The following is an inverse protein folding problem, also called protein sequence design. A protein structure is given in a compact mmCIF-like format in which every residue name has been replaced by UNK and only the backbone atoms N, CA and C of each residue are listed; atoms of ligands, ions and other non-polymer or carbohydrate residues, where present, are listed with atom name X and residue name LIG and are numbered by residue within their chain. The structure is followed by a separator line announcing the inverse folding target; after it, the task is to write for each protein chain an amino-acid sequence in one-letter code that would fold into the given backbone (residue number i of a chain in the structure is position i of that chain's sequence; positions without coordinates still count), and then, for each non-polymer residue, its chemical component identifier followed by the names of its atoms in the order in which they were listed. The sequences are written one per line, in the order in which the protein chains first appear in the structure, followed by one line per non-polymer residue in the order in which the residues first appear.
data_IF_159229019896
#
_entry.id   IF_159229019896
#
_cell.length_a   1.000
_cell.length_b   1.000
_cell.length_c   1.000
_cell.angle_alpha   90.00
_cell.angle_beta   90.00
_cell.angle_gamma   90.00
#
_symmetry.space_group_name_H-M   'P 1'
#
loop_
_entity.id
_entity.type
_entity.pdbx_description
1 polymer ?
#
# COMPACT_ATOMS: atom_id res chain seq x y z
N UNK A 1 13.80 11.17 14.11
CA UNK A 1 12.78 11.07 15.52
C UNK A 1 13.89 10.84 16.75
N UNK A 2 13.68 11.38 17.71
CA UNK A 2 14.41 10.77 18.63
C UNK A 2 13.40 11.35 20.01
N UNK A 3 14.21 10.22 21.22
CA UNK A 3 13.15 10.72 22.76
C UNK A 3 13.90 11.72 23.94
N UNK A 4 13.33 12.77 23.63
CA UNK A 4 14.57 13.88 24.71
C UNK A 4 13.44 14.04 25.88
N UNK A 5 13.85 14.15 26.81
CA UNK A 5 13.18 14.25 28.12
C UNK A 5 12.15 13.28 28.43
N UNK A 6 12.54 12.29 27.53
CA UNK A 6 10.65 11.10 28.28
C UNK A 6 9.77 11.64 26.77
N UNK A 7 9.91 12.56 26.21
CA UNK A 7 8.83 12.86 25.04
C UNK A 7 9.33 12.49 23.75
N UNK A 8 8.57 12.35 23.03
CA UNK A 8 9.15 12.04 21.28
C UNK A 8 9.39 13.10 20.44
N UNK A 9 10.28 13.66 19.73
CA UNK A 9 10.59 14.80 19.08
C UNK A 9 10.45 13.96 17.54
N UNK A 10 9.97 14.66 16.61
CA UNK A 10 10.19 14.77 15.10
C UNK A 10 10.77 15.57 14.53
N UNK A 11 11.89 15.63 13.45
CA UNK A 11 12.22 16.78 12.79
C UNK A 11 12.29 16.19 11.73
N UNK A 12 12.44 17.17 10.74
CA UNK A 12 12.73 17.24 8.94
C UNK A 12 13.01 18.51 8.59
N UNK A 13 13.97 18.25 7.24
CA UNK A 13 14.49 19.64 7.23
C UNK A 13 14.08 18.82 5.71
N UNK A 14 13.64 20.57 4.40
CA UNK A 14 13.22 20.52 2.99
C UNK A 14 14.15 21.32 2.72
N UNK A 15 15.00 22.00 3.08
CA UNK A 15 16.34 23.02 2.41
C UNK A 15 16.60 23.75 3.70
N UNK A 16 16.01 24.80 3.67
CA UNK A 16 16.61 26.20 4.26
C UNK A 16 16.25 26.17 5.78
N UNK A 17 15.35 25.22 6.36
CA UNK A 17 14.73 25.00 7.85
C UNK A 17 14.47 23.84 8.13
N UNK A 18 15.17 23.71 9.76
CA UNK A 18 14.64 22.71 10.21
C UNK A 18 13.01 22.83 10.59
N UNK A 19 12.66 22.09 10.79
CA UNK A 19 10.95 22.07 11.47
C UNK A 19 10.70 20.98 12.41
N UNK A 20 10.61 21.18 13.79
CA UNK A 20 10.14 20.34 14.61
C UNK A 20 8.86 19.83 15.50
N UNK A 21 8.27 18.88 15.74
CA UNK A 21 7.31 18.41 15.92
C UNK A 21 7.44 17.84 17.19
N UNK A 22 6.99 18.41 18.83
CA UNK A 22 7.24 17.49 19.88
C UNK A 22 6.24 16.57 20.64
N UNK A 23 5.89 15.77 20.83
CA UNK A 23 4.84 14.89 21.91
C UNK A 23 4.56 15.68 23.11
N UNK A 24 3.76 16.36 23.78
CA UNK A 24 3.27 16.39 25.32
C UNK A 24 3.14 15.25 26.16
N UNK A 25 3.32 13.88 25.51
CA UNK A 25 3.07 12.76 26.41
C UNK A 25 4.28 12.22 26.43
N UNK A 26 5.49 11.54 27.58
CA UNK A 26 5.95 10.89 28.36
C UNK A 26 5.58 9.80 27.93
N UNK A 27 6.71 8.49 27.01
CA UNK A 27 7.14 7.85 26.67
C UNK A 27 6.63 6.86 27.44
N UNK A 28 5.72 5.18 27.62
CA UNK A 28 5.44 4.47 28.48
C UNK A 28 6.26 3.54 28.54
N UNK A 29 6.79 3.32 30.19
CA UNK A 29 7.65 2.13 30.84
C UNK A 29 7.32 1.14 30.87
N UNK A 30 7.61 0.35 30.04
CA UNK A 30 7.02 -1.10 30.92
C UNK A 30 7.93 -2.36 30.96
N UNK A 31 7.22 -3.78 31.56
CA UNK A 31 8.36 -4.69 31.31
C UNK A 31 8.71 -5.48 30.09
N UNK A 32 9.91 -6.19 29.54
CA UNK A 32 10.05 -6.58 28.61
C UNK A 32 9.75 -7.62 27.86
N UNK A 33 8.93 -8.74 28.79
CA UNK A 33 7.86 -9.75 28.39
C UNK A 33 6.66 -9.52 28.48
N UNK A 34 5.54 -8.22 28.40
CA UNK A 34 4.63 -7.56 28.93
C UNK A 34 4.43 -6.06 28.05
N UNK A 35 5.55 -6.22 27.26
CA UNK A 35 5.64 -4.93 26.73
C UNK A 35 4.25 -3.77 26.16
N UNK A 36 4.36 -3.07 26.90
CA UNK A 36 3.20 -2.09 26.41
C UNK A 36 3.72 -1.04 25.65
N UNK A 37 3.66 -0.79 24.07
CA UNK A 37 4.61 -0.16 23.70
C UNK A 37 3.27 0.79 22.76
N UNK A 38 4.09 2.27 22.61
CA UNK A 38 3.08 3.26 22.49
C UNK A 38 3.17 3.47 21.03
N UNK A 39 2.44 3.95 20.02
CA UNK A 39 2.55 4.04 18.70
C UNK A 39 2.21 5.40 17.99
N UNK A 40 3.52 5.51 17.12
CA UNK A 40 3.53 7.16 16.55
C UNK A 40 3.59 6.87 15.07
N UNK A 41 2.62 7.56 14.37
CA UNK A 41 2.30 7.40 13.10
C UNK A 41 2.53 9.35 12.45
N UNK A 42 3.90 9.49 11.61
CA UNK A 42 4.22 10.76 11.31
C UNK A 42 3.87 10.38 10.01
N UNK A 43 3.12 11.62 9.80
CA UNK A 43 2.66 11.58 8.01
C UNK A 43 2.98 13.41 7.48
N UNK A 44 3.65 13.33 6.76
CA UNK A 44 4.61 14.59 5.73
C UNK A 44 3.46 14.52 4.73
N UNK A 45 3.03 16.01 3.95
CA UNK A 45 2.10 16.23 2.88
C UNK A 45 2.85 17.83 2.10
N UNK A 46 3.76 17.56 1.82
CA UNK A 46 4.80 18.59 1.26
C UNK A 46 5.66 19.28 2.75
N UNK A 47 4.94 20.58 2.16
CA UNK A 47 5.71 21.22 4.28
C UNK A 47 4.91 21.07 5.33
N UNK A 48 3.44 20.68 5.22
CA UNK A 48 2.24 20.03 6.46
C UNK A 48 2.84 18.96 7.00
N UNK A 49 3.01 18.72 8.32
CA UNK A 49 3.34 17.05 9.25
C UNK A 49 2.26 17.24 10.21
N UNK A 50 2.06 15.93 10.28
CA UNK A 50 1.12 15.30 11.70
C UNK A 50 1.60 14.84 11.95
N UNK A 51 1.83 15.02 13.26
CA UNK A 51 2.15 13.56 14.56
C UNK A 51 0.95 13.09 15.00
N UNK A 52 0.73 11.83 15.12
CA UNK A 52 0.05 11.17 15.64
C UNK A 52 0.43 10.14 16.72
N UNK A 53 0.41 10.54 18.30
CA UNK A 53 0.93 9.53 19.56
C UNK A 53 -0.25 8.79 19.91
N UNK A 54 0.09 7.73 19.94
CA UNK A 54 -0.96 7.00 21.42
C UNK A 54 0.04 6.34 22.19
N UNK A 55 -0.45 6.90 23.51
CA UNK A 55 0.17 6.04 24.46
C UNK A 55 -0.41 4.80 25.27
N UNK A 56 -0.04 3.82 25.33
CA UNK A 56 -0.24 2.51 25.58
C UNK A 56 -0.91 1.80 24.44
N UNK A 57 -0.44 2.29 23.08
CA UNK A 57 -1.06 1.43 21.86
C UNK A 57 -1.41 -0.08 21.66
N UNK A 58 -0.62 -0.55 22.89
CA UNK A 58 -0.76 -2.51 23.20
C UNK A 58 -1.19 -2.59 24.11
N UNK A 59 -1.60 -2.01 24.52
CA UNK A 59 -2.72 -2.64 26.08
C UNK A 59 -4.21 -2.71 25.90
N UNK A 60 -4.48 -3.23 26.90
CA UNK A 60 -6.42 -3.75 26.48
C UNK A 60 -6.84 -2.36 26.61
N UNK A 61 -6.52 -1.18 27.11
CA UNK A 61 -7.02 0.17 27.14
C UNK A 61 -6.33 1.12 26.70
N UNK A 62 -5.82 1.20 25.46
CA UNK A 62 -5.11 2.78 24.59
C UNK A 62 -5.61 4.09 24.76
N UNK A 63 -4.74 4.66 25.24
CA UNK A 63 -5.55 6.57 25.41
C UNK A 63 -6.00 7.04 23.71
N UNK A 64 -6.41 7.94 24.07
CA UNK A 64 -6.92 8.64 22.94
C UNK A 64 -5.33 9.19 22.19
N UNK A 65 -5.60 9.48 21.07
CA UNK A 65 -4.58 9.93 20.30
C UNK A 65 -4.23 11.32 20.46
N UNK A 66 -3.13 11.56 20.67
CA UNK A 66 -2.34 13.04 20.52
C UNK A 66 -2.56 13.43 19.44
N UNK A 67 -2.63 14.40 18.81
CA UNK A 67 -2.26 15.07 17.74
C UNK A 67 -1.99 16.01 17.24
N UNK A 68 -0.97 16.37 16.88
CA UNK A 68 0.05 17.92 17.21
C UNK A 68 0.47 17.89 15.19
N UNK A 69 0.07 19.10 15.30
CA UNK A 69 -0.13 19.69 13.54
C UNK A 69 0.66 20.72 13.40
N UNK A 70 1.46 20.60 11.94
CA UNK A 70 2.39 21.86 11.82
C UNK A 70 2.27 22.12 10.67
N UNK A 71 2.06 23.16 10.43
CA UNK A 71 1.62 24.34 9.35
C UNK A 71 2.89 24.97 8.65
N UNK A 72 3.30 24.52 7.61
CA UNK A 72 4.75 24.03 7.39
C UNK A 72 4.94 26.13 6.85
N UNK A 73 5.97 26.16 7.40
CA UNK A 73 6.90 27.66 7.40
C UNK A 73 7.43 28.04 6.27
N UNK A 74 7.91 27.02 5.45
CA UNK A 74 8.86 26.69 4.64
C UNK A 74 8.35 26.42 3.08
N UNK A 75 8.56 27.39 2.28
CA UNK A 75 8.43 27.04 0.99
C UNK A 75 8.95 26.03 0.11
N UNK A 76 10.00 25.28 0.74
CA UNK A 76 10.20 23.90 0.11
C UNK A 76 9.00 22.64 0.43
N UNK A 77 9.14 21.82 -0.42
CA UNK A 77 8.11 21.19 -0.31
C UNK A 77 8.48 19.72 -0.40
N UNK A 78 9.76 19.50 -1.20
CA UNK A 78 10.02 17.85 -1.31
C UNK A 78 11.56 17.42 -1.12
N UNK A 79 11.46 16.12 0.15
CA UNK A 79 12.76 16.00 0.58
C UNK A 79 13.23 15.21 -0.43
N UNK A 80 14.24 15.56 -0.68
CA UNK A 80 14.75 14.82 -2.17
C UNK A 80 16.01 14.10 -1.29
N UNK A 81 15.91 12.71 -1.81
CA UNK A 81 16.97 11.82 -1.24
C UNK A 81 17.76 11.26 -2.39
N UNK A 82 18.75 11.24 -2.01
CA UNK A 82 20.02 10.95 -3.13
C UNK A 82 19.83 9.72 -3.05
N UNK A 83 19.54 8.38 -3.79
CA UNK A 83 19.45 6.93 -3.73
C UNK A 83 20.76 6.01 -3.40
N UNK A 84 21.94 7.20 -3.55
CA UNK A 84 23.54 6.41 -3.45
C UNK A 84 24.07 6.91 -2.18
N UNK A 85 23.38 7.71 -1.62
CA UNK A 85 23.59 8.60 -0.55
C UNK A 85 22.81 8.51 0.99
N UNK A 86 21.34 8.05 0.57
CA UNK A 86 20.63 7.70 1.07
C UNK A 86 20.58 6.50 2.47
N UNK A 87 20.83 6.82 3.47
CA UNK A 87 20.55 6.00 4.95
C UNK A 87 19.20 6.03 5.78
N UNK A 88 18.61 4.62 6.38
CA UNK A 88 17.87 4.98 7.14
C UNK A 88 18.39 3.97 8.50
N UNK A 89 18.63 4.67 8.91
CA UNK A 89 19.49 4.45 10.50
C UNK A 89 18.07 4.33 11.80
N UNK A 90 17.53 3.48 12.58
CA UNK A 90 16.93 3.20 13.59
C UNK A 90 17.37 2.44 14.77
N UNK A 91 16.96 2.81 15.73
CA UNK A 91 17.71 2.87 17.20
C UNK A 91 19.16 3.52 17.64
N UNK A 92 19.99 2.94 16.75
CA UNK A 92 21.61 4.14 16.95
C UNK A 92 22.31 3.58 14.98
N UNK A 93 23.21 4.58 15.43
CA UNK A 93 23.95 4.84 13.75
C UNK A 93 25.54 4.11 14.17
N UNK A 94 26.49 4.19 12.93
CA UNK A 94 28.04 3.99 13.26
C UNK A 94 28.53 5.07 13.77
N UNK A 95 29.96 4.82 14.12
CA UNK A 95 30.49 5.86 15.14
C UNK A 95 31.18 7.11 14.05
N UNK A 96 31.15 6.84 13.01
CA UNK A 96 31.17 7.76 11.81
C UNK A 96 30.56 8.24 11.26
N UNK A 97 29.15 8.05 11.27
CA UNK A 97 28.12 8.83 10.72
C UNK A 97 27.98 10.32 11.38
N UNK A 98 27.96 11.27 10.81
CA UNK A 98 27.84 12.70 11.22
C UNK A 98 26.45 12.69 11.55
N UNK A 99 25.63 13.15 12.68
CA UNK A 99 24.26 13.64 12.92
C UNK A 99 24.05 15.11 12.77
N UNK A 100 22.81 15.49 12.25
CA UNK A 100 22.45 16.43 12.23
C UNK A 100 22.14 17.19 14.17
N UNK A 101 22.67 18.45 14.09
CA UNK A 101 22.56 18.64 15.49
C UNK A 101 21.33 18.95 16.12
N UNK A 102 20.37 18.85 15.77
CA UNK A 102 18.78 18.68 16.65
C UNK A 102 18.67 17.07 16.71
N UNK A 103 19.46 16.12 15.93
CA UNK A 103 19.04 14.83 16.65
C UNK A 103 20.83 14.23 16.96
N UNK A 104 21.55 14.88 17.30
CA UNK A 104 23.34 14.51 18.08
C UNK A 104 22.47 14.08 19.09
N UNK A 105 22.31 12.81 19.53
CA UNK A 105 21.88 12.17 20.51
C UNK A 105 22.47 10.39 20.61
N UNK A 106 22.98 10.34 22.19
CA UNK A 106 23.29 8.40 22.02
C UNK A 106 22.46 7.32 21.33
N UNK A 107 22.96 6.45 21.19
CA UNK A 107 21.40 5.39 20.40
C UNK A 107 20.61 5.45 21.82
N UNK A 108 19.39 4.71 20.98
CA UNK A 108 18.05 4.29 22.27
C UNK A 108 18.70 3.09 23.11
N UNK A 109 17.97 3.51 24.03
CA UNK A 109 17.59 2.18 24.97
C UNK A 109 16.17 1.57 25.01
N UNK A 110 15.77 0.77 24.33
CA UNK A 110 14.32 0.09 24.23
C UNK A 110 14.03 -0.54 23.03
N UNK A 111 12.93 -0.62 23.03
CA UNK A 111 12.37 -1.77 22.06
C UNK A 111 11.70 -0.58 20.74
N UNK A 112 11.87 -1.18 19.86
CA UNK A 112 11.02 -0.23 18.13
C UNK A 112 10.65 -1.47 17.74
N UNK A 113 9.31 -1.11 17.08
CA UNK A 113 8.77 -2.36 16.20
C UNK A 113 8.40 -1.36 15.22
N UNK A 114 8.73 -1.52 13.87
CA UNK A 114 8.43 -1.15 12.92
C UNK A 114 6.85 -1.28 12.50
N UNK A 115 6.18 -0.61 11.52
CA UNK A 115 4.84 -0.59 10.99
C UNK A 115 4.98 -0.68 9.73
N UNK A 116 4.83 0.74 9.15
CA UNK A 116 4.72 0.65 8.24
C UNK A 116 5.33 2.10 7.54
N UNK A 117 6.31 2.13 6.08
CA UNK A 117 6.57 3.23 5.28
C UNK A 117 6.13 3.47 4.03
N UNK A 118 5.53 4.33 4.16
CA UNK A 118 4.72 5.11 2.71
C UNK A 118 3.73 3.81 2.26
N UNK A 119 2.74 3.45 3.15
CA UNK A 119 1.84 2.15 3.18
C UNK A 119 2.58 0.75 2.79
N UNK A 120 3.86 0.46 2.91
CA UNK A 120 4.70 -0.48 2.84
C UNK A 120 5.34 -0.86 4.07
N UNK A 121 4.99 -1.72 4.45
CA UNK A 121 5.05 -2.99 5.74
C UNK A 121 6.52 -3.34 5.47
N UNK A 122 6.95 -2.63 7.13
CA UNK A 122 8.36 -2.70 6.93
C UNK A 122 9.17 -3.52 8.38
N UNK A 123 9.66 -4.43 8.08
CA UNK A 123 10.57 -4.86 8.92
C UNK A 123 11.98 -4.59 9.74
N UNK A 124 12.12 -4.41 11.13
CA UNK A 124 13.16 -3.85 11.28
C UNK A 124 14.53 -5.45 11.06
N UNK A 125 13.78 -6.44 10.89
CA UNK A 125 14.88 -7.39 10.41
C UNK A 125 15.17 -7.65 9.44
N UNK A 126 14.49 -7.04 8.40
CA UNK A 126 14.99 -6.97 6.92
C UNK A 126 15.69 -5.48 6.64
N UNK A 127 16.97 -5.72 7.58
CA UNK A 127 18.28 -4.59 7.52
C UNK A 127 19.04 -4.83 6.29
N UNK A 128 19.93 -3.95 5.74
CA UNK A 128 21.29 -4.16 5.27
C UNK A 128 22.21 -4.27 6.14
N UNK A 129 22.65 -3.61 7.20
CA UNK A 129 23.86 -3.91 8.33
C UNK A 129 22.80 -3.87 9.87
N UNK A 130 23.59 -4.55 10.60
CA UNK A 130 23.22 -4.02 12.11
C UNK A 130 24.77 -3.82 12.91
N UNK A 131 24.30 -2.79 13.80
CA UNK A 131 25.52 -2.55 14.82
C UNK A 131 25.44 -3.11 16.03
N UNK A 132 26.29 -3.22 16.58
CA UNK A 132 26.65 -4.30 18.31
C UNK A 132 25.16 -5.02 18.53
N UNK A 133 23.96 -5.80 17.94
CA UNK A 133 23.27 -6.01 17.75
C UNK A 133 23.19 -7.84 18.08
N UNK A 134 23.09 -8.13 19.06
CA UNK A 134 22.94 -9.80 19.59
C UNK A 134 21.48 -9.69 20.25
N UNK A 135 20.65 -10.49 19.53
CA UNK A 135 19.33 -10.30 19.97
C UNK A 135 19.13 -11.71 21.09
N UNK A 136 20.33 -12.64 20.68
CA UNK A 136 20.58 -14.10 21.55
C UNK A 136 21.00 -13.30 22.95
N UNK A 137 21.34 -12.21 23.46
CA UNK A 137 21.96 -11.52 24.09
C UNK A 137 20.96 -10.49 24.82
N UNK A 138 20.56 -9.95 24.24
CA UNK A 138 19.11 -8.70 24.29
C UNK A 138 18.30 -8.99 23.56
N UNK A 139 16.93 -10.15 24.49
CA UNK A 139 16.09 -10.31 23.79
C UNK A 139 15.25 -9.30 23.55
N UNK A 140 14.75 -9.28 22.29
CA UNK A 140 13.34 -8.26 22.00
C UNK A 140 12.22 -8.31 22.53
N UNK A 141 11.73 -7.29 22.99
CA UNK A 141 10.16 -7.27 24.18
C UNK A 141 9.40 -7.51 22.72
N UNK A 142 8.66 -8.54 24.25
CA UNK A 142 7.21 -9.32 23.64
C UNK A 142 6.09 -8.34 24.03
N UNK A 143 5.49 -8.32 23.15
CA UNK A 143 4.21 -7.27 23.23
C UNK A 143 3.17 -8.54 22.89
N UNK A 144 1.63 -7.52 23.91
CA UNK A 144 0.79 -8.22 23.13
C UNK A 144 0.36 -8.26 21.65
N UNK A 145 0.41 -9.57 20.52
CA UNK A 145 -0.05 -9.51 19.08
C UNK A 145 -1.54 -8.80 19.05
N UNK A 146 -2.00 -8.04 18.70
CA UNK A 146 -3.52 -7.80 17.74
C UNK A 146 -3.71 -8.73 17.28
N UNK A 147 -5.46 -9.25 18.16
CA UNK A 147 -5.69 -10.42 16.95
C UNK A 147 -6.13 -9.76 15.72
N UNK A 148 -6.24 -10.56 14.45
CA UNK A 148 -6.79 -9.92 13.14
C UNK A 148 -7.17 -11.40 12.53
N UNK A 149 -8.55 -11.37 12.02
CA UNK A 149 -8.56 -12.11 11.00
C UNK A 149 -8.84 -11.71 9.51
N UNK A 150 -8.24 -10.66 9.15
CA UNK A 150 -7.93 -10.43 8.14
C UNK A 150 -6.40 -10.28 7.83
N UNK A 151 -6.02 -10.43 6.92
CA UNK A 151 -4.78 -10.76 5.85
C UNK A 151 -4.33 -9.60 4.58
N UNK A 152 -3.54 -9.11 4.97
CA UNK A 152 -3.08 -7.92 3.77
C UNK A 152 -2.21 -8.77 2.79
N UNK A 153 -2.81 -8.62 1.35
CA UNK A 153 -1.55 -9.08 0.70
C UNK A 153 -1.02 -7.66 0.17
N UNK A 154 0.64 -8.37 0.05
CA UNK A 154 1.27 -6.82 -0.53
C UNK A 154 1.58 -7.00 -1.93
N UNK A 155 0.97 -7.57 -2.41
CA UNK A 155 0.91 -7.91 -3.99
C UNK A 155 2.57 -8.55 -4.49
N UNK A 156 3.18 -8.83 -4.08
CA UNK A 156 4.70 -9.72 -3.89
C UNK A 156 4.94 -10.75 -3.57
N UNK A 157 4.32 -11.20 -3.28
CA UNK A 157 4.31 -12.99 -2.84
C UNK A 157 2.52 -13.61 -2.93
N UNK A 158 2.87 -14.64 -2.15
CA UNK A 158 1.52 -15.13 -2.07
C UNK A 158 1.16 -16.54 -0.57
N UNK A 159 0.35 -16.69 -0.27
CA UNK A 159 0.10 -17.81 0.27
C UNK A 159 -0.30 -19.75 -0.11
N UNK A 160 0.34 -20.36 0.50
CA UNK A 160 -0.03 -22.18 0.08
C UNK A 160 -0.73 -22.31 1.43
N UNK A 161 -1.34 -23.02 0.70
CA UNK A 161 -2.52 -23.57 1.10
C UNK A 161 -2.65 -25.46 1.41
N UNK A 162 -2.71 -26.14 2.55
CA UNK A 162 -2.30 -27.53 1.82
C UNK A 162 -4.13 -27.73 1.76
N UNK A 163 -4.63 -28.82 1.03
CA UNK A 163 -5.84 -29.21 0.87
C UNK A 163 -6.04 -30.73 1.05
N UNK A 164 -8.06 -31.03 1.55
CA UNK A 164 -7.96 -32.66 1.49
C UNK A 164 -7.73 -33.24 0.38
N UNK A 165 -6.68 -34.13 -0.32
CA UNK A 165 -7.24 -34.71 -1.99
C UNK A 165 -8.49 -35.53 -1.35
N UNK A 166 -9.15 -35.45 -2.58
CA UNK A 166 -10.06 -36.62 -2.61
C UNK A 166 -11.08 -35.99 -2.11
N UNK A 167 -11.56 -34.90 -1.34
CA UNK A 167 -12.61 -34.44 -1.08
C UNK A 167 -14.06 -34.63 -2.55
N UNK A 168 -14.73 -35.06 -2.00
CA UNK A 168 -15.87 -35.37 -3.29
C UNK A 168 -16.61 -34.02 -3.37
N UNK A 169 -16.88 -32.92 -2.67
CA UNK A 169 -17.35 -31.86 -3.06
C UNK A 169 -16.53 -30.18 -2.57
N UNK A 170 -14.97 -30.53 -2.67
CA UNK A 170 -14.26 -29.20 -2.30
C UNK A 170 -14.68 -27.82 -2.70
N UNK A 171 -14.47 -27.19 -1.77
CA UNK A 171 -15.28 -25.79 -1.27
C UNK A 171 -14.51 -24.64 -0.61
N UNK A 172 -13.92 -24.02 -1.32
CA UNK A 172 -12.91 -22.70 -0.87
C UNK A 172 -13.97 -21.38 -0.48
N UNK A 173 -13.39 -20.81 0.52
CA UNK A 173 -14.29 -19.47 0.53
C UNK A 173 -13.51 -18.40 0.82
N UNK A 174 -13.75 -17.11 0.61
CA UNK A 174 -12.89 -16.26 1.15
C UNK A 174 -13.86 -14.94 0.78
N UNK A 175 -13.58 -13.65 1.74
CA UNK A 175 -14.25 -12.36 1.30
C UNK A 175 -12.94 -11.58 0.93
N UNK A 176 -12.46 -10.98 -0.01
CA UNK A 176 -11.67 -9.95 -0.57
C UNK A 176 -11.99 -8.46 -0.42
N UNK A 177 -10.86 -7.46 -0.07
CA UNK A 177 -11.51 -6.71 -0.21
C UNK A 177 -10.09 -5.56 -0.93
N UNK A 178 -10.32 -4.93 -2.41
CA UNK A 178 -9.16 -4.55 -3.10
C UNK A 178 -9.65 -3.09 -4.16
N UNK A 179 -8.84 -2.33 -4.58
CA UNK A 179 -8.66 -1.16 -5.44
C UNK A 179 -8.16 -1.89 -7.00
N UNK A 180 -7.33 -3.09 -6.95
CA UNK A 180 -6.16 -3.13 -8.00
C UNK A 180 -7.13 -3.83 -9.15
N UNK A 181 -6.87 -3.55 -10.01
CA UNK A 181 -7.56 -4.05 -11.60
C UNK A 181 -6.84 -5.43 -11.95
N UNK A 182 -5.85 -5.54 -11.42
CA UNK A 182 -5.28 -7.07 -12.25
C UNK A 182 -4.42 -7.79 -10.90
N UNK A 183 -4.82 -9.00 -10.81
CA UNK A 183 -4.30 -9.55 -9.27
C UNK A 183 -4.93 -11.12 -9.22
N UNK A 184 -3.78 -12.04 -9.36
CA UNK A 184 -3.90 -13.50 -8.70
C UNK A 184 -4.77 -13.84 -7.63
N UNK A 185 -5.91 -14.19 -7.42
CA UNK A 185 -6.33 -14.68 -6.04
C UNK A 185 -6.65 -16.08 -5.47
N UNK A 186 -6.74 -17.07 -6.48
CA UNK A 186 -6.95 -18.08 -6.53
C UNK A 186 -6.20 -19.21 -7.47
N UNK A 187 -4.95 -20.47 -7.01
CA UNK A 187 -4.57 -20.85 -7.96
C UNK A 187 -4.44 -22.55 -7.19
N UNK A 188 -4.61 -23.49 -8.08
CA UNK A 188 -4.43 -24.80 -7.89
C UNK A 188 -3.64 -25.20 -9.18
N UNK A 189 -2.73 -26.14 -9.31
CA UNK A 189 -2.02 -27.11 -10.13
C UNK A 189 -2.20 -28.62 -10.15
N UNK A 190 -2.14 -29.36 -10.83
CA UNK A 190 -1.99 -30.68 -11.09
C UNK A 190 -1.46 -30.91 -12.61
N UNK A 191 0.11 -30.91 -12.61
CA UNK A 191 0.76 -31.54 -13.70
C UNK A 191 0.76 -30.32 -14.66
N UNK A 192 0.25 -30.75 -16.15
CA UNK A 192 0.21 -29.62 -16.90
C UNK A 192 -1.60 -29.35 -17.01
N UNK A 193 -2.32 -29.60 -15.74
CA UNK A 193 -3.24 -28.83 -16.06
C UNK A 193 -3.57 -27.49 -14.29
N UNK A 194 -4.56 -26.83 -14.66
CA UNK A 194 -4.37 -25.92 -13.88
C UNK A 194 -5.53 -24.78 -13.57
N UNK A 195 -6.10 -24.08 -12.57
CA UNK A 195 -6.75 -23.32 -12.32
C UNK A 195 -7.17 -21.79 -11.25
N UNK A 196 -6.99 -20.93 -12.28
CA UNK A 196 -6.66 -19.90 -11.16
C UNK A 196 -8.22 -18.62 -11.57
N UNK A 197 -8.12 -18.33 -10.64
CA UNK A 197 -8.93 -16.82 -10.39
C UNK A 197 -8.21 -15.69 -10.40
N UNK A 198 -8.69 -14.81 -11.31
CA UNK A 198 -7.72 -13.49 -11.50
C UNK A 198 -8.73 -12.59 -11.15
N UNK A 199 -8.54 -11.16 -11.03
CA UNK A 199 -9.21 -9.90 -11.08
C UNK A 199 -8.37 -9.47 -12.41
N UNK A 200 -9.14 -9.25 -13.63
CA UNK A 200 -8.45 -8.87 -14.88
C UNK A 200 -10.01 -7.31 -15.08
N UNK A 201 -9.18 -5.63 -15.94
CA UNK A 201 -9.71 -5.00 -15.65
C UNK A 201 -11.01 -4.87 -14.72
N UNK A 202 -10.73 -5.29 -13.13
CA UNK A 202 -11.27 -4.41 -12.25
C UNK A 202 -12.09 -6.05 -11.93
N UNK A 203 -12.84 -6.76 -12.61
CA UNK A 203 -13.81 -8.01 -13.20
C UNK A 203 -13.21 -9.79 -12.55
N UNK A 204 -13.91 -10.10 -12.39
CA UNK A 204 -13.37 -11.68 -11.79
C UNK A 204 -13.36 -12.62 -13.40
N UNK A 205 -12.19 -12.68 -13.54
CA UNK A 205 -11.82 -13.85 -14.88
C UNK A 205 -10.98 -15.24 -14.41
N UNK A 206 -12.07 -16.28 -14.82
CA UNK A 206 -11.83 -17.54 -14.38
C UNK A 206 -10.40 -18.37 -15.59
N UNK A 207 -9.73 -18.75 -15.46
CA UNK A 207 -8.62 -18.98 -16.65
C UNK A 207 -8.48 -20.61 -16.00
N UNK A 208 -8.51 -21.72 -16.59
CA UNK A 208 -8.42 -23.01 -16.70
C UNK A 208 -8.07 -23.92 -17.82
N UNK A 209 -7.24 -24.58 -17.05
CA UNK A 209 -6.85 -25.90 -18.46
C UNK A 209 -6.88 -27.09 -18.02
N UNK A 210 -8.07 -27.76 -18.07
CA UNK A 210 -8.48 -28.87 -17.82
C UNK A 210 -7.97 -29.94 -18.39
N UNK A 211 -7.58 -30.45 -19.24
CA UNK A 211 -7.12 -31.40 -20.24
C UNK A 211 -5.79 -31.00 -21.27
N UNK A 212 -5.53 -31.48 -22.24
CA UNK A 212 -4.68 -31.00 -22.91
C UNK A 212 -4.93 -30.31 -24.15
N UNK A 213 -6.38 -29.47 -23.78
CA UNK A 213 -6.86 -28.10 -24.68
C UNK A 213 -6.08 -26.78 -24.14
N UNK A 214 -6.09 -26.41 -25.08
CA UNK A 214 -5.75 -24.80 -24.76
C UNK A 214 -6.59 -24.17 -23.54
N UNK A 215 -5.95 -23.40 -22.53
CA UNK A 215 -6.48 -22.92 -21.52
C UNK A 215 -7.54 -22.23 -21.98
N UNK A 216 -8.55 -22.16 -21.27
CA UNK A 216 -10.03 -21.59 -21.59
C UNK A 216 -10.39 -19.99 -20.27
N UNK A 217 -11.31 -19.70 -20.67
CA UNK A 217 -11.47 -18.08 -19.80
C UNK A 217 -12.60 -18.00 -19.68
N UNK A 218 -13.21 -17.34 -18.77
CA UNK A 218 -14.85 -17.26 -18.32
C UNK A 218 -14.87 -16.03 -17.54
N UNK A 219 -14.94 -15.48 -17.77
CA UNK A 219 -15.70 -13.85 -16.99
C UNK A 219 -16.39 -14.72 -15.45
N UNK A 220 -16.87 -14.41 -14.35
CA UNK A 220 -17.52 -13.39 -13.46
C UNK A 220 -18.28 -12.67 -12.81
N UNK A 221 -19.33 -12.41 -13.15
CA UNK A 221 -19.91 -10.85 -12.20
C UNK A 221 -19.61 -9.93 -12.98
N UNK A 222 -19.24 -8.67 -11.98
CA UNK A 222 -19.26 -7.61 -12.56
C UNK A 222 -17.91 -6.94 -11.57
N UNK A 223 -17.80 -5.77 -11.54
CA UNK A 223 -16.62 -5.39 -11.04
C UNK A 223 -16.62 -5.26 -9.44
N UNK A 224 -15.44 -5.62 -9.06
CA UNK A 224 -15.06 -6.15 -7.45
C UNK A 224 -13.99 -5.04 -7.16
N UNK A 225 -12.94 -4.31 -7.57
CA UNK A 225 -12.28 -3.49 -7.22
C UNK A 225 -12.78 -2.32 -6.68
N UNK A 226 -13.59 -2.52 -6.15
CA UNK A 226 -14.83 -0.77 -5.44
C UNK A 226 -14.01 -0.66 -4.11
N UNK A 227 -13.26 -1.19 -3.62
CA UNK A 227 -12.61 -1.15 -2.07
C UNK A 227 -13.46 -1.44 -0.93
N UNK A 228 -14.73 -2.58 -1.45
CA UNK A 228 -15.60 -3.06 -0.52
C UNK A 228 -15.65 -4.75 -0.84
N UNK A 229 -16.16 -5.48 0.22
CA UNK A 229 -15.80 -6.41 0.36
C UNK A 229 -16.77 -7.32 -0.45
N UNK A 230 -16.31 -8.27 -1.40
CA UNK A 230 -17.07 -9.47 -1.95
C UNK A 230 -16.44 -10.94 -1.78
N UNK A 231 -17.62 -10.97 -0.85
CA UNK A 231 -17.73 -12.61 -0.78
C UNK A 231 -17.36 -13.99 -2.02
N UNK A 232 -16.30 -13.96 -2.25
CA UNK A 232 -15.93 -15.45 -2.92
C UNK A 232 -16.01 -16.93 -2.54
N UNK A 233 -16.74 -17.53 -3.23
CA UNK A 233 -16.67 -18.91 -2.99
C UNK A 233 -16.54 -19.82 -4.46
N UNK A 234 -15.73 -20.85 -4.34
CA UNK A 234 -15.62 -21.90 -5.15
C UNK A 234 -16.03 -23.39 -4.29
N UNK A 235 -16.71 -24.13 -5.71
CA UNK A 235 -17.51 -25.39 -5.09
C UNK A 235 -16.93 -25.84 -6.41
N UNK A 236 -16.42 -27.04 -5.91
CA UNK A 236 -15.86 -28.17 -7.30
C UNK A 236 -16.98 -29.44 -6.92
N UNK A 237 -17.84 -30.32 -8.34
CA UNK A 237 -18.37 -30.73 -8.10
C UNK A 237 -17.21 -31.95 -9.57
N UNK A 238 -16.90 -32.99 -8.82
CA UNK A 238 -16.28 -33.98 -9.35
C UNK A 238 -17.28 -34.57 -10.02
N UNK A 239 -17.98 -35.08 -9.67
CA UNK A 239 -19.29 -36.26 -10.26
C UNK A 239 -19.88 -35.87 -11.27
N UNK A 240 -20.31 -34.41 -10.91
CA UNK A 240 -20.89 -33.74 -11.77
C UNK A 240 -20.35 -32.95 -12.77
N UNK A 241 -19.02 -32.98 -12.62
CA UNK A 241 -18.00 -32.38 -14.22
C UNK A 241 -17.85 -31.04 -13.80
N UNK A 242 -18.17 -30.23 -12.66
CA UNK A 242 -18.76 -28.86 -12.87
C UNK A 242 -18.10 -28.26 -11.30
N UNK A 243 -17.64 -26.96 -12.03
CA UNK A 243 -17.04 -26.02 -10.56
C UNK A 243 -18.26 -24.82 -10.96
N UNK A 244 -18.42 -24.52 -9.85
CA UNK A 244 -19.49 -23.35 -9.55
C UNK A 244 -18.50 -22.11 -8.60
N UNK A 245 -18.34 -20.88 -9.59
CA UNK A 245 -17.71 -19.39 -8.58
C UNK A 245 -19.08 -18.93 -8.35
N UNK A 246 -19.26 -18.50 -7.56
CA UNK A 246 -20.34 -17.81 -6.38
C UNK A 246 -19.58 -16.32 -5.93
N UNK A 247 -20.04 -15.14 -6.61
CA UNK A 247 -19.47 -13.72 -5.94
C UNK A 247 -20.38 -13.04 -5.36
N UNK A 248 -20.36 -13.01 -4.57
CA UNK A 248 -21.89 -12.48 -3.73
C UNK A 248 -22.92 -13.03 -3.91
N UNK A 249 -24.02 -12.74 -4.90
CA UNK A 249 -25.52 -13.32 -5.52
C UNK A 249 -25.27 -13.42 -6.56
N UNK A 250 -24.17 -14.09 -7.38
CA UNK A 250 -24.15 -13.86 -8.77
C UNK A 250 -23.01 -15.63 -8.89
N UNK A 251 -23.12 -16.22 -9.73
CA UNK A 251 -22.70 -17.31 -9.59
C UNK A 251 -22.62 -17.57 -11.16
N UNK A 252 -21.88 -18.45 -11.54
CA UNK A 252 -21.07 -18.93 -12.60
C UNK A 252 -20.87 -20.19 -12.78
N UNK A 253 -21.14 -21.20 -13.62
CA UNK A 253 -20.58 -22.33 -13.95
C UNK A 253 -19.87 -22.77 -14.77
N UNK A 254 -19.00 -23.65 -14.57
CA UNK A 254 -18.16 -24.34 -15.69
C UNK A 254 -18.15 -25.55 -15.44
N UNK A 255 -18.12 -25.96 -16.61
CA UNK A 255 -18.11 -27.62 -17.11
C UNK A 255 -16.83 -28.06 -17.35
N UNK A 256 -16.79 -29.26 -17.21
CA UNK A 256 -15.68 -30.04 -16.90
C UNK A 256 -15.19 -30.88 -16.20
N UNK A 257 -13.95 -32.02 -16.43
CA UNK A 257 -13.48 -32.72 -15.75
C UNK A 257 -12.40 -31.78 -15.18
N UNK A 258 -12.87 -31.56 -13.42
CA UNK A 258 -12.01 -31.26 -12.18
C UNK A 258 -10.89 -32.04 -11.88
N UNK A 259 -9.48 -31.46 -11.81
CA UNK A 259 -8.67 -32.75 -11.50
C UNK A 259 -8.71 -32.70 -10.01
N UNK A 260 -7.70 -33.54 -9.34
CA UNK A 260 -7.40 -33.38 -7.84
C UNK A 260 -6.06 -33.01 -7.62
N UNK A 261 -5.76 -31.87 -6.53
CA UNK A 261 -4.58 -31.32 -6.07
C UNK A 261 -5.01 -31.47 -4.37
N UNK A 262 -3.95 -31.32 -4.02
CA UNK A 262 -3.50 -31.41 -3.17
C UNK A 262 -3.40 -29.65 -1.74
N UNK A 263 -2.78 -29.02 -2.97
CA UNK A 263 -2.29 -27.44 -2.15
C UNK A 263 -2.95 -26.39 -3.16
N UNK A 264 -3.31 -25.73 -3.35
CA UNK A 264 -3.43 -24.24 -3.69
C UNK A 264 -2.93 -23.07 -2.83
N UNK A 265 -2.89 -22.13 -3.74
CA UNK A 265 -2.29 -20.50 -3.45
C UNK A 265 -3.42 -19.84 -3.33
N UNK A 266 -3.13 -18.76 -2.79
CA UNK A 266 -3.96 -17.66 -2.42
C UNK A 266 -2.89 -16.11 -2.77
N UNK A 267 -3.42 -14.97 -3.45
CA UNK A 267 -2.73 -13.90 -3.99
C UNK A 267 -1.75 -13.98 -4.93
N UNK A 268 -1.43 -15.12 -5.40
CA UNK A 268 -0.01 -14.90 -6.10
C UNK A 268 0.64 -16.79 -5.94
N UNK A 269 1.23 -17.17 -6.52
CA UNK A 269 2.62 -18.34 -6.95
C UNK A 269 3.84 -17.81 -6.81
N UNK A 270 4.60 -18.95 -6.78
CA UNK A 270 5.69 -19.06 -6.97
C UNK A 270 6.09 -18.95 -8.70
N UNK A 271 7.41 -18.00 -8.46
CA UNK A 271 8.14 -18.08 -9.78
C UNK A 271 8.32 -19.31 -10.81
N UNK A 272 8.46 -20.34 -10.31
CA UNK A 272 8.61 -22.06 -10.78
C UNK A 272 7.48 -22.03 -11.30
N UNK A 273 6.03 -21.66 -10.74
CA UNK A 273 4.92 -21.93 -11.70
C UNK A 273 4.31 -20.90 -11.92
N UNK A 274 4.67 -19.94 -12.17
CA UNK A 274 4.25 -18.56 -12.88
C UNK A 274 4.78 -18.86 -14.34
N UNK A 275 6.44 -19.41 -14.60
CA UNK A 275 7.10 -19.95 -15.41
C UNK A 275 6.35 -21.03 -16.24
N UNK A 276 6.39 -21.84 -15.31
CA UNK A 276 5.49 -23.26 -16.21
C UNK A 276 4.13 -22.71 -16.80
N UNK A 277 3.20 -22.29 -16.26
CA UNK A 277 2.01 -22.04 -16.75
C UNK A 277 1.68 -20.70 -17.74
N UNK A 278 3.25 -19.90 -17.29
CA UNK A 278 3.15 -18.80 -18.28
C UNK A 278 1.87 -17.41 -18.15
N UNK A 279 1.78 -17.33 -17.04
CA UNK A 279 1.17 -16.62 -15.73
C UNK A 279 1.35 -15.03 -15.89
N UNK A 280 0.69 -14.51 -16.63
CA UNK A 280 1.41 -13.22 -16.80
C UNK A 280 0.16 -12.18 -15.49
N UNK A 281 -0.86 -12.52 -15.07
CA UNK A 281 -1.31 -11.29 -13.71
C UNK A 281 -0.42 -11.62 -12.80
N UNK A 282 -0.27 -10.24 -12.02
CA UNK A 282 0.24 -10.17 -11.09
C UNK A 282 -0.10 -10.48 -9.61
N UNK A 283 0.63 -10.70 -8.73
CA UNK A 283 -0.17 -11.09 -7.61
C UNK A 283 -0.97 -10.16 -6.86
N UNK A 284 -1.86 -10.85 -6.19
CA UNK A 284 -3.20 -9.45 -5.58
C UNK A 284 -2.30 -8.82 -4.85
N UNK A 285 -2.89 -7.61 -4.63
CA UNK A 285 -2.64 -6.55 -3.36
C UNK A 285 -4.02 -6.34 -2.98
N UNK A 286 -4.37 -6.55 -1.70
CA UNK A 286 -5.76 -5.93 -1.03
C UNK A 286 -5.77 -7.22 0.30
N UNK A 287 -6.79 -6.93 1.20
CA UNK A 287 -7.33 -7.50 2.16
C UNK A 287 -7.85 -8.88 1.86
N UNK A 288 -7.37 -9.76 2.72
CA UNK A 288 -8.54 -10.70 2.41
C UNK A 288 -8.66 -11.70 3.84
N UNK A 289 -9.83 -12.02 4.07
CA UNK A 289 -10.41 -12.47 5.20
C UNK A 289 -11.70 -13.70 4.90
N UNK A 290 -11.98 -14.70 6.23
CA UNK A 290 -12.56 -15.72 6.48
C UNK A 290 -12.41 -16.21 5.67
N UNK A 291 -11.29 -16.71 5.41
CA UNK A 291 -10.24 -17.77 4.55
C UNK A 291 -11.06 -19.42 5.26
N UNK A 292 -11.94 -20.15 4.53
CA UNK A 292 -12.45 -21.58 4.25
C UNK A 292 -12.05 -22.21 3.35
N UNK A 293 -12.24 -23.45 4.01
CA UNK A 293 -11.75 -24.94 2.76
C UNK A 293 -13.00 -25.73 3.10
N UNK A 294 -13.03 -26.91 2.54
CA UNK A 294 -13.82 -27.89 3.23
C UNK A 294 -13.35 -28.44 4.67
N UNK A 295 -12.33 -28.28 4.63
CA UNK A 295 -11.92 -28.90 6.11
C UNK A 295 -12.31 -28.33 7.18
N UNK A 296 -12.59 -27.01 7.09
CA UNK A 296 -13.15 -25.83 8.54
C UNK A 296 -12.02 -24.50 7.59
N UNK A 297 -11.88 -23.51 8.83
CA UNK A 297 -11.18 -21.98 8.78
C UNK A 297 -9.62 -22.79 8.44
N UNK A 298 -9.28 -21.67 7.43
CA UNK A 298 -7.91 -21.69 6.86
C UNK A 298 -6.91 -20.35 7.91
N UNK A 299 -5.44 -21.38 8.22
CA UNK A 299 -4.85 -20.42 8.76
C UNK A 299 -3.57 -20.45 7.91
N UNK A 300 -2.99 -19.13 7.28
CA UNK A 300 -1.78 -19.14 6.43
C UNK A 300 -0.79 -19.18 7.46
N UNK A 301 -0.25 -20.19 7.60
CA UNK A 301 0.90 -20.21 8.04
C UNK A 301 2.48 -20.09 7.05
N UNK A 302 2.04 -20.54 5.93
CA UNK A 302 3.50 -20.92 4.87
C UNK A 302 3.05 -19.54 4.30
N UNK A 303 3.41 -18.19 4.08
CA UNK A 303 3.00 -17.19 3.23
C UNK A 303 4.55 -16.34 2.71
N UNK A 304 4.51 -15.92 1.89
CA UNK A 304 5.58 -14.70 1.16
C UNK A 304 4.41 -13.44 0.70
N UNK A 305 5.46 -12.11 1.79
CA UNK A 305 4.48 -11.00 1.24
C UNK A 305 2.88 -10.98 1.95
N UNK A 306 2.86 -11.66 2.60
CA UNK A 306 1.51 -11.57 3.79
C UNK A 306 1.81 -11.26 5.15
N UNK A 307 1.07 -10.09 5.50
CA UNK A 307 0.30 -9.57 6.69
C UNK A 307 -0.65 -9.82 7.46
N UNK A 308 -0.66 -10.58 9.10
CA UNK A 308 -1.42 -10.73 9.35
C UNK A 308 -2.98 -9.61 10.51
N UNK A 309 -2.83 -8.48 9.82
CA UNK A 309 -4.00 -7.62 9.42
C UNK A 309 -3.60 -7.05 8.76
N UNK A 310 -5.35 -6.07 8.47
CA UNK A 310 -4.95 -5.17 7.03
C UNK A 310 -5.67 -3.43 7.84
N UNK A 311 -4.67 -2.92 7.71
CA UNK A 311 -4.87 -1.58 8.05
C UNK A 311 -5.51 -0.89 6.93
N UNK A 312 -6.14 0.33 7.32
CA UNK A 312 -6.71 0.98 6.42
C UNK A 312 -5.71 2.49 5.62
N UNK A 313 -4.92 2.21 6.45
CA UNK A 313 -3.90 3.10 5.91
C UNK A 313 -3.27 2.49 5.09
N UNK A 314 -3.03 0.95 4.96
CA UNK A 314 -2.28 0.15 3.39
C UNK A 314 -3.02 0.77 2.57
N UNK A 315 -4.25 0.57 2.32
CA UNK A 315 -5.37 0.78 1.44
C UNK A 315 -5.37 1.76 0.78
N UNK A 316 -4.23 2.96 1.12
CA UNK A 316 -4.36 4.20 0.26
C UNK A 316 -3.88 3.81 -1.17
N UNK A 317 -4.23 4.77 -2.32
CA UNK A 317 -3.73 4.34 -3.64
C UNK A 317 -3.43 6.18 -3.54
N UNK A 318 -2.15 6.47 -4.12
CA UNK A 318 -1.55 7.35 -4.03
C UNK A 318 -1.06 7.86 -5.43
N UNK A 319 -1.26 6.70 -6.39
CA UNK A 319 -1.08 7.01 -8.15
C UNK A 319 -1.53 6.22 -8.99
N UNK A 320 -1.88 7.00 -9.78
CA UNK A 320 -3.04 6.30 -11.20
C UNK A 320 -1.87 6.54 -12.54
N UNK A 321 -2.83 5.35 -13.68
CA UNK A 321 -1.72 5.53 -14.66
C UNK A 321 -3.48 5.77 -15.76
N UNK A 322 -2.89 6.74 -16.66
CA UNK A 322 -4.16 7.02 -17.65
C UNK A 322 -3.73 6.51 -19.33
N UNK A 323 -4.59 5.83 -19.52
CA UNK A 323 -4.50 6.00 -21.23
C UNK A 323 -5.81 5.91 -21.85
N UNK A 324 -5.37 6.01 -23.16
CA UNK A 324 -6.60 6.08 -24.09
C UNK A 324 -7.60 7.14 -23.72
N UNK A 325 -7.27 8.38 -23.07
CA UNK A 325 -8.11 9.52 -22.86
C UNK A 325 -8.77 9.40 -21.56
N UNK A 326 -8.33 8.27 -20.51
CA UNK A 326 -9.12 8.31 -19.20
C UNK A 326 -8.71 9.24 -18.37
N UNK A 327 -9.70 9.46 -17.46
CA UNK A 327 -8.99 10.66 -16.76
C UNK A 327 -10.22 10.27 -15.17
N UNK A 328 -9.31 11.23 -14.28
CA UNK A 328 -9.77 10.92 -12.71
C UNK A 328 -10.26 12.19 -12.30
N UNK A 329 -11.46 11.94 -11.49
CA UNK A 329 -12.38 13.00 -10.89
C UNK A 329 -12.31 13.16 -9.76
N UNK A 330 -12.43 13.59 -8.95
CA UNK A 330 -12.67 14.06 -7.76
C UNK A 330 -13.61 14.61 -6.97
N UNK A 331 -14.72 13.64 -6.39
CA UNK A 331 -15.99 14.70 -5.90
C UNK A 331 -15.37 15.18 -4.81
N UNK A 332 -16.25 16.47 -3.87
CA UNK A 332 -16.41 16.90 -2.89
C UNK A 332 -14.99 17.23 -2.16
N UNK A 333 -13.99 17.98 -3.09
CA UNK A 333 -13.08 18.68 -2.72
C UNK A 333 -13.04 20.02 -2.15
N UNK A 334 -14.61 20.77 -1.56
CA UNK A 334 -15.00 22.17 -1.74
C UNK A 334 -14.60 22.48 -2.58
N UNK A 335 -14.56 23.88 -2.38
CA UNK A 335 -14.21 25.46 -3.37
C UNK A 335 -13.11 26.02 -2.74
N UNK A 336 -11.73 25.99 -2.84
CA UNK A 336 -11.16 26.78 -1.83
C UNK A 336 -11.10 27.95 -2.45
N UNK A 337 -11.19 29.31 -1.38
CA UNK A 337 -10.90 29.90 -1.66
C UNK A 337 -9.33 30.53 -2.85
N UNK A 338 -9.54 31.47 -3.61
CA UNK A 338 -8.87 31.65 -4.58
C UNK A 338 -7.57 32.46 -3.87
N UNK A 339 -7.54 33.08 -2.53
CA UNK A 339 -6.38 33.53 -2.19
C UNK A 339 -5.59 33.07 -1.37
N UNK A 340 -5.76 31.66 -1.00
CA UNK A 340 -5.25 30.44 -0.65
C UNK A 340 -5.06 29.47 -1.15
N UNK A 341 -4.10 28.92 -1.96
CA UNK A 341 -4.71 27.75 -3.10
C UNK A 341 -3.19 26.70 -2.82
N UNK A 342 -3.00 25.70 -2.54
CA UNK A 342 -1.64 25.13 -2.73
C UNK A 342 -2.34 23.90 -3.59
N UNK A 343 -1.53 23.73 -4.93
CA UNK A 343 -1.82 22.28 -5.31
C UNK A 343 -0.72 22.17 -5.75
N UNK A 344 -0.73 20.07 -5.25
CA UNK A 344 0.84 19.95 -5.85
C UNK A 344 0.55 18.50 -6.16
N UNK A 345 1.55 18.03 -7.21
CA UNK A 345 1.35 16.17 -7.23
C UNK A 345 2.84 16.23 -8.31
N UNK A 346 2.81 14.72 -8.73
CA UNK A 346 3.99 14.04 -9.21
C UNK A 346 3.28 13.60 -10.60
N UNK A 347 4.36 13.76 -11.72
CA UNK A 347 3.63 13.06 -12.99
C UNK A 347 4.94 12.63 -13.83
N UNK A 348 4.78 11.84 -14.59
CA UNK A 348 5.68 11.14 -15.68
C UNK A 348 5.20 10.78 -17.00
N UNK A 349 5.72 11.11 -17.95
CA UNK A 349 5.25 11.01 -19.42
C UNK A 349 6.58 11.32 -20.11
N UNK A 350 5.90 10.78 -21.20
CA UNK A 350 6.47 10.62 -22.54
C UNK A 350 5.94 11.67 -23.86
N UNK A 351 4.71 11.85 -23.47
CA UNK A 351 3.59 12.62 -24.80
C UNK A 351 4.19 14.38 -24.27
N UNK A 352 3.95 14.92 -25.27
CA UNK A 352 4.51 16.35 -25.48
C UNK A 352 3.15 16.97 -24.87
N UNK A 353 2.09 16.68 -25.05
CA UNK A 353 0.86 17.36 -24.33
C UNK A 353 -0.14 16.60 -24.03
N UNK A 354 -1.03 17.35 -23.07
CA UNK A 354 -1.51 16.77 -22.07
C UNK A 354 -2.40 17.44 -21.32
N UNK A 355 -3.59 17.50 -20.28
CA UNK A 355 -4.23 18.32 -18.87
C UNK A 355 -3.84 17.12 -17.88
N UNK A 356 -3.03 18.11 -16.87
CA UNK A 356 -2.44 17.03 -16.02
C UNK A 356 -3.44 17.60 -14.55
N UNK A 357 -4.11 18.93 -14.13
CA UNK A 357 -4.83 19.03 -13.08
C UNK A 357 -5.68 19.99 -13.96
N UNK A 358 -6.69 20.06 -14.09
CA UNK A 358 -7.94 20.74 -13.98
C UNK A 358 -9.03 21.15 -12.34
N UNK A 359 -8.99 22.49 -12.10
CA UNK A 359 -9.36 22.61 -10.58
C UNK A 359 -10.21 24.10 -10.62
N UNK A 360 -11.36 23.46 -10.36
CA UNK A 360 -12.50 25.18 -10.04
C UNK A 360 -12.63 25.89 -9.01
N UNK A 361 -11.96 26.94 -9.03
CA UNK A 361 -12.17 27.80 -7.30
C UNK A 361 -13.38 28.82 -7.51
N UNK A 362 -13.66 29.50 -6.48
CA UNK A 362 -14.54 30.33 -6.12
C UNK A 362 -15.45 30.99 -7.05
N UNK A 363 -14.71 31.56 -8.09
CA UNK A 363 -14.45 32.82 -9.08
C UNK A 363 -13.54 32.70 -10.56
N UNK A 364 -12.63 31.32 -10.60
CA UNK A 364 -12.22 31.14 -11.61
C UNK A 364 -12.19 29.30 -11.71
N UNK A 365 -11.07 29.25 -12.96
CA UNK A 365 -10.58 27.66 -12.67
C UNK A 365 -8.67 27.77 -12.87
N UNK A 366 -8.09 26.84 -12.12
CA UNK A 366 -6.69 26.60 -12.71
C UNK A 366 -6.46 25.46 -13.03
N UNK A 367 -5.63 25.86 -14.49
CA UNK A 367 -5.51 24.15 -15.14
C UNK A 367 -3.89 24.10 -15.45
N UNK A 368 -3.59 23.71 -15.24
CA UNK A 368 -2.10 22.73 -15.32
C UNK A 368 -2.23 22.27 -16.55
N UNK A 369 -1.61 22.10 -17.50
CA UNK A 369 -1.53 21.66 -18.76
C UNK A 369 0.37 21.35 -19.00
N UNK A 370 0.41 20.21 -20.31
CA UNK A 370 1.81 19.92 -20.57
C UNK A 370 1.61 20.47 -22.08
N UNK A 371 2.68 21.87 -22.94
CA UNK A 371 2.28 22.39 -24.01
C UNK A 371 3.46 21.45 -25.05
N UNK A 372 3.82 20.76 -25.87
CA UNK A 372 4.90 20.73 -26.60
C UNK A 372 6.38 20.47 -25.74
N UNK A 373 5.79 19.45 -24.70
CA UNK A 373 6.80 19.43 -24.05
C UNK A 373 6.94 20.34 -22.35
N UNK A 374 6.19 21.80 -22.13
CA UNK A 374 6.42 22.36 -21.40
C UNK A 374 5.20 22.68 -20.56
N UNK A 375 5.21 22.58 -19.15
CA UNK A 375 4.22 23.17 -18.63
C UNK A 375 3.45 24.30 -18.33
N UNK A 376 2.48 24.43 -18.50
CA UNK A 376 1.72 25.66 -18.43
C UNK A 376 0.85 25.98 -17.62
N UNK A 377 0.66 26.85 -16.52
CA UNK A 377 -0.43 26.96 -15.72
C UNK A 377 -0.74 28.25 -16.45
N UNK A 378 -2.64 28.19 -16.12
CA UNK A 378 -3.87 29.26 -17.40
C UNK A 378 -4.53 29.48 -16.27
N UNK A 379 -5.58 30.22 -16.18
CA UNK A 379 -6.70 30.58 -15.68
C UNK A 379 -7.68 30.68 -16.92
N UNK A 380 -9.54 29.79 -16.57
CA UNK A 380 -9.99 30.02 -17.90
C UNK A 380 -9.94 31.30 -18.76
N UNK A 381 -10.14 32.38 -17.77
CA UNK A 381 -10.38 33.93 -18.40
C UNK A 381 -8.85 34.41 -18.98
N UNK A 382 -7.83 33.81 -18.67
CA UNK A 382 -6.28 34.26 -19.67
C UNK A 382 -6.72 34.15 -20.86
N UNK A 383 -6.09 35.30 -21.52
CA UNK A 383 -5.29 35.35 -22.87
C UNK A 383 -4.48 34.60 -23.49
N UNK A 384 -3.87 33.78 -22.30
CA UNK A 384 -2.21 32.88 -22.46
C UNK A 384 -1.89 32.49 -21.08
N UNK A 385 -0.86 31.54 -21.27
CA UNK A 385 -0.36 30.75 -19.83
C UNK A 385 0.33 32.16 -18.95
N UNK A 386 -0.52 31.92 -17.30
CA UNK A 386 -0.20 32.35 -16.38
C UNK A 386 1.55 32.21 -16.23
N UNK A 387 2.07 31.39 -16.30
CA UNK A 387 3.37 30.87 -16.47
C UNK A 387 3.98 29.90 -17.26
N UNK A 388 4.52 29.67 -18.18
CA UNK A 388 5.70 28.37 -18.50
C UNK A 388 6.74 27.96 -17.81
N UNK A 389 7.18 27.16 -17.92
CA UNK A 389 8.12 26.18 -17.28
C UNK A 389 9.39 26.89 -18.14
N UNK A 390 10.36 26.65 -17.54
CA UNK A 390 11.65 27.04 -18.51
C UNK A 390 11.99 26.00 -19.13
N UNK A 391 11.88 24.62 -19.18
CA UNK A 391 12.66 23.58 -19.87
C UNK A 391 11.44 22.56 -20.20
N UNK A 392 11.54 21.72 -20.54
CA UNK A 392 10.73 20.14 -21.03
C UNK A 392 10.57 19.61 -20.19
N UNK A 393 9.71 18.87 -20.13
CA UNK A 393 9.40 17.67 -18.88
C UNK A 393 8.82 16.45 -19.43
N UNK A 394 9.12 15.90 -20.64
CA UNK A 394 8.93 14.73 -20.99
C UNK A 394 9.48 13.94 -21.37
N UNK A 395 10.86 13.73 -20.68
CA UNK A 395 11.63 12.95 -20.42
C UNK A 395 11.55 11.08 -20.03
N UNK A 396 10.48 10.84 -19.31
CA UNK A 396 9.82 9.70 -18.65
C UNK A 396 10.15 9.81 -17.71
N UNK A 397 11.02 10.78 -16.64
CA UNK A 397 11.36 10.65 -15.45
C UNK A 397 10.29 11.47 -14.42
N UNK A 398 9.89 11.25 -13.33
CA UNK A 398 9.46 11.51 -12.04
C UNK A 398 9.55 13.22 -11.98
N UNK A 399 8.37 13.94 -12.02
CA UNK A 399 8.48 15.32 -11.63
C UNK A 399 7.56 15.63 -10.72
N UNK A 400 7.42 16.95 -10.15
CA UNK A 400 6.50 17.37 -9.35
C UNK A 400 6.39 19.15 -9.47
N UNK A 401 4.93 19.23 -9.61
CA UNK A 401 4.25 20.42 -9.63
C UNK A 401 4.22 20.80 -8.65
N UNK A 402 4.34 22.32 -8.23
CA UNK A 402 3.71 22.25 -6.93
C UNK A 402 3.17 23.96 -7.60
N UNK A 403 1.52 24.21 -7.37
CA UNK A 403 1.42 25.80 -7.62
C UNK A 403 1.15 26.32 -6.60
N UNK A 404 1.23 27.27 -6.15
CA UNK A 404 0.93 28.00 -4.79
C UNK A 404 0.95 29.27 -4.88
N UNK A 405 -0.63 29.77 -4.24
CA UNK A 405 -1.03 31.01 -4.67
C UNK A 405 -1.52 31.35 -2.81
N UNK A 406 -0.39 32.70 -2.72
CA UNK A 406 -0.40 33.26 -1.30
C UNK A 406 -0.81 34.84 -1.74
N UNK A 407 -1.09 35.55 -0.40
CA UNK A 407 -0.98 37.13 -0.42
C UNK A 407 0.51 37.78 -0.90
N UNK A 408 1.65 37.32 -1.63
CA UNK A 408 2.88 37.58 -1.42
C UNK A 408 2.89 38.01 -2.99
N UNK A 409 1.63 37.57 -3.91
CA UNK A 409 1.98 37.72 -5.66
C UNK A 409 2.57 37.02 -5.99
#
# INVERSE_FOLDING_TARGET
MAVVDGQLTCVYNLGDHETELQADQILTKSETKEAVMDRVKFQRIYQFARLNYTKGATSSKPETPGVYDMDGRNSNTLLNLDPENVVFYVGGYPPDFKLPSRLSFPPYKGCIELDDLNENVLSLYNFKKTFNLNTTEVEPCRRRKEESDKNYFEGTGYAQVPTQPHAPIPTFGQTIQTTVDRGLLFFAENRDRFISLNIEDGKLMVRYKLNSEPPKERGVGDAINNGRDHSIQIKIGKLQKRMWINVDVQNTIIDGEVFDFSTYYLGGIPIAIRERFNISTPAFRGCMKNLKKTSGVVRLNDTVGVTKKCSEDWKLVRSASFSRGGQLSFTDLGLPPTDHLQASFGFQTFQPSGILLDHQTQTSSLQVTLEDGYIELSTRDSSGPIFKSPQTYMDGLLHYVSVIRDNSG
#
